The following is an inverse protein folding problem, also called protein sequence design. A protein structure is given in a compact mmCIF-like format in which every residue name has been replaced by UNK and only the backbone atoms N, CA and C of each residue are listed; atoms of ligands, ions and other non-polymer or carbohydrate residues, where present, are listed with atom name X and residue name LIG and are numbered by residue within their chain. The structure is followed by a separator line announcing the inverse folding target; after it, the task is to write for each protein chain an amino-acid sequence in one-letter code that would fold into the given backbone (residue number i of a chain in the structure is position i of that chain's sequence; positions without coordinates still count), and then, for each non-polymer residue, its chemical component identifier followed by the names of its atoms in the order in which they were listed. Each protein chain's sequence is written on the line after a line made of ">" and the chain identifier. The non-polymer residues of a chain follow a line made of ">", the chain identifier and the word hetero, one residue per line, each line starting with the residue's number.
data_IF_809090378175
#
_entry.id   IF_809090378175
#
_cell.length_a   1.000
_cell.length_b   1.000
_cell.length_c   1.000
_cell.angle_alpha   90.00
_cell.angle_beta   90.00
_cell.angle_gamma   90.00
#
_symmetry.space_group_name_H-M   'P 1'
#
loop_
_entity.id
_entity.type
_entity.pdbx_description
1 polymer ?
#
# COMPACT_ATOMS: atom_id res chain seq x y z
N UNK A 1 -14.91 108.26 30.22
CA UNK A 1 -15.47 106.89 29.71
C UNK A 1 -14.62 105.82 29.55
N UNK A 2 -13.15 106.04 29.56
CA UNK A 2 -12.09 105.06 28.91
C UNK A 2 -12.61 103.60 30.84
N UNK A 3 -12.80 103.69 31.93
CA UNK A 3 -13.04 102.48 32.57
C UNK A 3 -13.85 101.74 32.19
N UNK A 4 -14.85 102.53 31.71
CA UNK A 4 -16.49 101.30 31.59
C UNK A 4 -16.04 100.64 29.99
N UNK A 5 -15.35 101.63 29.38
CA UNK A 5 -15.61 100.61 28.17
C UNK A 5 -14.40 99.37 28.09
N UNK A 6 -13.16 99.71 29.22
CA UNK A 6 -12.34 98.80 29.69
C UNK A 6 -13.23 97.69 30.52
N UNK A 7 -13.97 98.03 31.21
CA UNK A 7 -14.75 96.71 32.32
C UNK A 7 -15.68 95.99 31.21
N UNK A 8 -16.07 96.59 30.46
CA UNK A 8 -17.29 95.89 29.10
C UNK A 8 -16.09 94.76 28.50
N UNK A 9 -15.26 95.22 27.87
CA UNK A 9 -14.02 94.31 27.23
C UNK A 9 -13.74 93.41 27.47
N UNK A 10 -13.53 93.72 28.77
CA UNK A 10 -12.81 92.31 30.13
C UNK A 10 -14.03 91.42 30.21
N UNK A 11 -14.99 91.62 30.11
CA UNK A 11 -16.65 91.04 30.87
C UNK A 11 -16.97 90.19 29.34
N UNK A 12 -16.76 90.69 28.39
CA UNK A 12 -17.10 90.39 26.94
C UNK A 12 -15.98 89.02 26.92
N UNK A 13 -14.60 89.40 26.89
CA UNK A 13 -13.43 88.61 26.42
C UNK A 13 -13.24 87.17 27.79
N UNK A 14 -13.80 87.84 28.52
CA UNK A 14 -13.87 86.36 29.95
C UNK A 14 -14.95 85.25 29.16
N UNK A 15 -16.64 86.08 28.64
CA UNK A 15 -17.43 85.14 28.90
C UNK A 15 -16.93 84.00 27.25
N UNK A 16 -16.24 84.80 25.77
CA UNK A 16 -16.04 84.41 25.32
C UNK A 16 -15.30 83.06 24.91
N UNK A 17 -13.87 83.45 25.60
CA UNK A 17 -13.06 82.63 26.39
C UNK A 17 -13.65 81.61 26.86
N UNK A 18 -14.83 81.50 28.24
CA UNK A 18 -15.09 80.74 28.58
C UNK A 18 -15.78 79.40 28.14
N UNK A 19 -16.79 80.47 26.69
CA UNK A 19 -17.43 79.88 25.83
C UNK A 19 -16.44 79.03 24.94
N UNK A 20 -15.91 79.37 24.21
CA UNK A 20 -14.80 79.17 23.33
C UNK A 20 -14.43 77.50 23.92
N UNK A 21 -13.60 77.82 25.15
CA UNK A 21 -12.69 76.56 26.02
C UNK A 21 -13.78 75.24 26.61
N UNK A 22 -15.21 75.92 26.68
CA UNK A 22 -16.11 74.53 27.08
C UNK A 22 -16.50 74.16 25.73
N UNK A 23 -17.00 75.01 24.69
CA UNK A 23 -16.92 74.33 23.44
C UNK A 23 -15.74 73.29 22.83
N UNK A 24 -14.78 74.01 22.93
CA UNK A 24 -13.46 73.05 22.36
C UNK A 24 -13.27 71.40 23.71
N UNK A 25 -13.64 72.09 24.57
CA UNK A 25 -13.59 70.77 25.77
C UNK A 25 -14.81 69.67 25.09
N UNK A 26 -16.01 70.17 24.85
CA UNK A 26 -17.38 68.89 24.22
C UNK A 26 -16.74 68.84 23.12
N UNK A 27 -16.01 69.40 22.18
CA UNK A 27 -15.73 68.97 20.59
C UNK A 27 -14.60 67.68 20.73
N UNK A 28 -13.99 67.95 21.94
CA UNK A 28 -12.49 67.36 21.83
C UNK A 28 -12.79 65.85 22.21
N UNK A 29 -13.94 66.02 23.58
CA UNK A 29 -14.70 64.30 24.32
C UNK A 29 -15.60 64.01 23.06
N UNK A 30 -15.96 64.73 22.36
CA UNK A 30 -16.73 64.16 21.51
C UNK A 30 -15.81 63.20 20.42
N UNK A 31 -14.84 63.97 19.36
CA UNK A 31 -14.37 63.37 18.68
C UNK A 31 -13.59 62.23 19.44
N UNK A 32 -12.88 62.36 20.63
CA UNK A 32 -12.30 61.32 21.59
C UNK A 32 -13.28 59.84 21.44
N UNK A 33 -14.72 59.71 21.94
CA UNK A 33 -15.88 59.06 21.75
C UNK A 33 -15.99 58.48 20.79
N UNK A 34 -16.30 59.21 19.29
CA UNK A 34 -16.34 58.98 18.23
C UNK A 34 -15.38 57.94 17.63
N UNK A 35 -14.07 58.04 17.81
CA UNK A 35 -12.30 56.86 18.09
C UNK A 35 -12.47 56.03 18.28
N UNK A 36 -13.20 56.48 19.54
CA UNK A 36 -13.29 54.53 20.53
C UNK A 36 -14.24 53.72 20.25
N UNK A 37 -15.33 54.21 19.80
CA UNK A 37 -16.31 53.60 19.58
C UNK A 37 -16.37 52.79 17.96
N UNK A 38 -15.38 53.53 17.23
CA UNK A 38 -14.83 53.03 16.29
C UNK A 38 -13.78 52.13 16.02
N UNK A 39 -12.89 52.02 16.98
CA UNK A 39 -12.08 51.42 17.28
C UNK A 39 -12.45 50.13 17.91
N UNK A 40 -13.46 50.09 18.98
CA UNK A 40 -14.08 49.28 19.66
C UNK A 40 -14.96 47.96 18.52
N UNK A 41 -15.73 49.07 17.50
CA UNK A 41 -16.13 48.41 16.37
C UNK A 41 -15.39 47.31 15.43
N UNK A 42 -14.22 48.01 14.74
CA UNK A 42 -12.91 47.21 13.99
C UNK A 42 -12.72 46.19 14.46
N UNK A 43 -12.07 46.28 16.02
CA UNK A 43 -11.40 45.14 16.79
C UNK A 43 -12.62 43.92 16.92
N UNK A 44 -14.16 44.26 17.02
CA UNK A 44 -14.69 43.35 17.58
C UNK A 44 -14.82 42.52 16.12
N UNK A 45 -15.15 43.39 15.09
CA UNK A 45 -14.87 42.60 13.21
C UNK A 45 -13.90 41.88 13.13
N UNK A 46 -12.72 42.23 13.48
CA UNK A 46 -11.53 41.60 13.42
C UNK A 46 -11.65 40.21 14.13
N UNK A 47 -11.73 40.23 15.06
CA UNK A 47 -12.16 39.12 16.16
C UNK A 47 -13.36 38.15 15.72
N UNK A 48 -14.36 38.86 14.79
CA UNK A 48 -15.31 37.74 14.54
C UNK A 48 -14.43 37.26 12.98
N UNK A 49 -14.03 37.62 12.33
CA UNK A 49 -13.34 37.30 11.62
C UNK A 49 -12.04 36.38 11.61
N UNK A 50 -11.62 36.61 12.55
CA UNK A 50 -10.42 35.24 13.19
C UNK A 50 -11.55 33.83 13.64
N UNK A 51 -12.39 34.46 14.58
CA UNK A 51 -13.10 32.99 14.78
C UNK A 51 -13.98 32.48 13.76
N UNK A 52 -14.56 33.02 12.27
CA UNK A 52 -14.57 32.19 11.49
C UNK A 52 -13.81 31.54 10.34
N UNK A 53 -12.25 32.30 10.47
CA UNK A 53 -11.33 31.53 9.99
C UNK A 53 -11.19 30.11 10.22
N UNK A 54 -10.87 30.28 12.09
CA UNK A 54 -10.72 29.21 12.70
C UNK A 54 -11.88 28.14 12.58
N UNK A 55 -12.87 28.50 12.63
CA UNK A 55 -14.01 27.59 12.12
C UNK A 55 -14.06 26.70 11.22
N UNK A 56 -13.35 27.65 9.83
CA UNK A 56 -13.66 27.18 8.44
C UNK A 56 -12.71 26.52 8.43
N UNK A 57 -11.39 27.17 8.68
CA UNK A 57 -10.10 25.97 8.49
C UNK A 57 -10.27 24.77 9.61
N UNK A 58 -10.85 24.65 10.43
CA UNK A 58 -11.39 23.34 11.11
C UNK A 58 -12.25 22.02 10.68
N UNK A 59 -13.32 23.32 9.83
CA UNK A 59 -14.23 22.26 9.07
C UNK A 59 -13.78 22.03 7.58
N UNK A 60 -12.53 22.54 7.15
CA UNK A 60 -11.76 21.97 5.86
C UNK A 60 -11.00 20.75 6.03
N UNK A 61 -9.72 20.77 7.20
CA UNK A 61 -9.55 20.40 7.90
C UNK A 61 -9.68 19.12 7.60
N UNK A 62 -11.00 18.70 9.01
CA UNK A 62 -12.00 17.44 8.75
C UNK A 62 -13.00 16.80 7.47
N UNK A 63 -12.99 17.76 6.19
CA UNK A 63 -13.35 17.25 4.73
C UNK A 63 -12.18 16.48 4.38
N UNK A 64 -10.95 17.08 4.58
CA UNK A 64 -9.65 16.76 3.57
C UNK A 64 -9.88 15.14 4.26
N UNK A 65 -9.25 14.88 6.44
CA UNK A 65 -9.11 14.02 6.54
C UNK A 65 -10.11 13.14 6.54
N UNK A 66 -11.59 13.05 6.29
CA UNK A 66 -12.53 12.15 6.03
C UNK A 66 -12.21 11.55 4.30
N UNK A 67 -12.12 12.04 3.56
CA UNK A 67 -11.75 11.64 1.99
C UNK A 67 -10.46 10.73 2.07
N UNK A 68 -9.72 11.26 2.96
CA UNK A 68 -8.77 10.63 3.12
C UNK A 68 -8.60 9.15 3.78
N UNK A 69 -9.83 9.27 4.12
CA UNK A 69 -9.95 7.76 5.28
C UNK A 69 -11.14 7.11 4.64
N UNK A 70 -12.08 7.66 3.93
CA UNK A 70 -12.78 6.62 2.85
C UNK A 70 -11.47 6.06 1.76
N UNK A 71 -10.59 6.43 0.93
CA UNK A 71 -9.54 6.48 0.22
C UNK A 71 -8.81 4.80 1.11
N UNK A 72 -8.29 5.27 1.92
CA UNK A 72 -7.60 4.50 2.69
C UNK A 72 -8.12 2.85 3.27
N UNK A 73 -9.85 3.21 3.48
CA UNK A 73 -10.63 1.95 3.73
C UNK A 73 -11.14 1.54 2.23
N UNK A 74 -11.74 2.17 1.21
CA UNK A 74 -11.88 1.40 0.28
C UNK A 74 -10.19 0.46 -0.21
N UNK A 75 -9.12 1.12 -0.15
CA UNK A 75 -7.67 0.42 -0.26
C UNK A 75 -7.49 -0.70 0.67
N UNK A 76 -7.68 -0.96 1.91
CA UNK A 76 -7.31 -1.92 2.83
C UNK A 76 -7.72 -3.10 2.66
N UNK A 77 -8.95 -3.57 1.82
CA UNK A 77 -8.56 -4.99 1.18
C UNK A 77 -7.94 -5.46 0.60
N UNK A 78 -8.02 -4.49 -0.86
CA UNK A 78 -6.75 -4.78 -1.87
C UNK A 78 -5.65 -5.10 -1.35
N UNK A 79 -4.66 -4.03 -0.09
CA UNK A 79 -3.83 -4.07 0.42
C UNK A 79 -3.30 -5.24 1.40
N UNK A 80 -4.45 -5.59 2.26
CA UNK A 80 -4.79 -7.29 2.76
C UNK A 80 -4.35 -7.83 1.89
N UNK A 81 -5.02 -8.29 0.19
CA UNK A 81 -4.91 -9.16 -0.41
C UNK A 81 -4.07 -9.27 -0.92
N UNK A 82 -2.78 -8.30 -1.32
CA UNK A 82 -1.62 -8.29 -1.88
C UNK A 82 -0.52 -8.65 -0.34
N UNK A 83 -0.76 -8.33 0.23
CA UNK A 83 -0.15 -9.07 1.29
C UNK A 83 0.33 -10.52 1.48
N UNK A 84 -0.94 -10.70 1.84
CA UNK A 84 -1.06 -12.19 1.68
C UNK A 84 -0.92 -13.27 0.26
N UNK A 85 -0.94 -12.13 -0.73
CA UNK A 85 -0.44 -13.08 -1.80
C UNK A 85 0.68 -13.62 -2.18
N UNK A 86 1.65 -11.79 -1.75
CA UNK A 86 3.14 -12.09 -1.80
C UNK A 86 3.81 -12.90 -0.66
N UNK A 87 2.94 -13.35 0.39
CA UNK A 87 3.60 -14.22 1.87
C UNK A 87 3.30 -15.49 0.94
N UNK A 88 2.10 -15.77 0.33
CA UNK A 88 1.94 -17.34 -0.14
C UNK A 88 2.76 -17.40 -1.07
N UNK A 89 3.50 -16.76 -2.75
CA UNK A 89 4.38 -17.23 -3.41
C UNK A 89 5.64 -17.40 -2.45
N UNK A 90 6.05 -16.35 -1.96
CA UNK A 90 7.48 -16.66 -0.98
C UNK A 90 7.56 -18.04 -0.13
N UNK A 91 6.45 -18.16 0.37
CA UNK A 91 6.34 -19.39 0.96
C UNK A 91 5.90 -20.99 0.31
N UNK A 92 5.26 -21.08 -1.28
CA UNK A 92 5.38 -21.56 -2.62
C UNK A 92 6.57 -22.12 -2.85
N UNK A 93 7.29 -21.18 -2.65
CA UNK A 93 9.04 -20.93 -3.46
C UNK A 93 9.94 -21.68 -2.61
N UNK A 94 9.71 -21.69 -0.68
CA UNK A 94 10.26 -22.27 -0.08
C UNK A 94 10.02 -23.46 0.07
N UNK A 95 8.84 -23.95 -0.36
CA UNK A 95 8.47 -25.51 -0.11
C UNK A 95 8.49 -26.13 -1.52
N UNK A 96 8.95 -25.65 -2.60
CA UNK A 96 9.61 -26.43 -4.19
C UNK A 96 11.26 -26.63 -3.50
N UNK A 97 11.79 -25.43 -3.14
CA UNK A 97 13.11 -25.65 -2.75
C UNK A 97 13.52 -26.67 -1.84
N UNK A 98 12.35 -26.80 -1.08
CA UNK A 98 13.07 -27.66 0.17
C UNK A 98 12.45 -29.18 -0.26
N UNK A 99 11.33 -29.32 -0.92
CA UNK A 99 11.24 -30.74 -1.88
C UNK A 99 12.30 -31.17 -2.53
N UNK A 100 12.95 -30.32 -3.35
CA UNK A 100 14.36 -30.39 -4.41
C UNK A 100 15.26 -30.57 -3.32
N UNK A 101 15.44 -30.21 -2.44
CA UNK A 101 16.73 -30.48 -1.60
C UNK A 101 16.58 -31.79 -0.72
N UNK A 102 15.30 -32.05 -0.22
CA UNK A 102 14.94 -33.81 0.27
C UNK A 102 14.84 -34.78 -0.93
N UNK A 103 14.71 -34.39 -1.90
CA UNK A 103 14.94 -35.02 -3.00
C UNK A 103 16.02 -35.39 -3.42
N UNK A 104 17.19 -34.69 -3.10
CA UNK A 104 18.50 -34.52 -4.04
C UNK A 104 19.40 -35.54 -2.40
N UNK A 105 18.75 -35.41 -1.36
CA UNK A 105 19.38 -35.73 -0.64
C UNK A 105 18.99 -37.22 -0.82
N UNK A 106 17.72 -38.02 -0.78
CA UNK A 106 17.14 -39.10 -0.44
C UNK A 106 18.05 -39.69 -1.87
N UNK A 107 18.61 -38.89 -2.60
CA UNK A 107 19.26 -39.93 -4.03
C UNK A 107 20.36 -39.82 -3.53
N UNK A 108 21.04 -38.94 -2.98
CA UNK A 108 22.51 -38.90 -2.56
C UNK A 108 22.65 -40.13 -1.70
N UNK A 109 21.62 -40.50 -0.86
CA UNK A 109 21.83 -41.15 0.20
C UNK A 109 21.66 -42.75 -0.69
N UNK A 110 20.65 -43.20 -1.34
CA UNK A 110 20.28 -44.11 -1.96
C UNK A 110 21.95 -44.53 -3.02
N UNK A 111 22.26 -42.96 -3.76
CA UNK A 111 23.62 -43.69 -4.53
C UNK A 111 24.37 -43.78 -3.65
N UNK A 112 25.22 -43.32 -2.70
CA UNK A 112 25.92 -44.06 -1.26
C UNK A 112 25.81 -45.50 -1.01
N UNK A 113 24.23 -45.56 -0.76
CA UNK A 113 24.16 -46.62 -0.41
C UNK A 113 24.61 -48.06 -1.81
N UNK A 114 24.13 -47.73 -2.79
CA UNK A 114 24.58 -48.55 -4.01
C UNK A 114 25.83 -48.74 -4.73
N UNK A 115 26.74 -47.59 -3.99
CA UNK A 115 28.23 -47.79 -3.99
C UNK A 115 28.65 -48.84 -2.83
N UNK A 116 28.62 -48.42 -1.48
CA UNK A 116 28.55 -49.56 -1.08
C UNK A 116 28.47 -50.89 -1.24
N UNK A 117 27.03 -51.18 -1.56
CA UNK A 117 26.80 -52.52 -2.34
C UNK A 117 27.53 -52.95 -3.43
N UNK A 118 27.83 -52.10 -4.17
CA UNK A 118 28.45 -52.85 -5.44
C UNK A 118 29.97 -52.82 -4.90
N UNK A 119 30.44 -52.07 -3.95
CA UNK A 119 31.96 -51.94 -3.35
C UNK A 119 32.43 -53.66 -2.93
N UNK A 120 31.18 -54.09 -2.33
CA UNK A 120 31.15 -55.35 -1.35
C UNK A 120 30.58 -56.21 -2.21
N UNK A 121 30.28 -56.53 -3.61
CA UNK A 121 30.24 -57.27 -4.22
C UNK A 121 31.15 -57.52 -4.96
N UNK A 122 32.14 -56.34 -5.56
CA UNK A 122 33.35 -56.53 -6.47
C UNK A 122 34.32 -57.25 -5.08
N UNK A 123 34.75 -56.66 -4.28
CA UNK A 123 35.54 -57.13 -2.87
C UNK A 123 35.30 -58.74 -2.89
N UNK A 124 33.87 -59.25 -2.46
CA UNK A 124 33.80 -60.53 -1.83
C UNK A 124 34.26 -61.32 -3.57
N UNK A 125 33.69 -61.30 -4.65
CA UNK A 125 34.01 -61.27 -6.07
C UNK A 125 35.36 -61.77 -6.28
N UNK A 126 36.26 -60.72 -5.48
CA UNK A 126 37.77 -60.39 -6.28
C UNK A 126 38.49 -61.91 -5.27
N UNK A 127 37.84 -61.80 -3.60
CA UNK A 127 38.34 -62.82 -3.01
C UNK A 127 38.09 -64.27 -3.34
N UNK A 128 36.54 -64.39 -3.90
CA UNK A 128 36.50 -66.03 -4.23
C UNK A 128 37.21 -66.24 -5.62
N UNK A 129 37.75 -65.23 -6.35
CA UNK A 129 38.42 -65.62 -7.77
C UNK A 129 40.37 -65.10 -7.77
N UNK A 130 40.50 -65.12 -6.57
CA UNK A 130 42.11 -64.78 -6.69
C UNK A 130 42.32 -63.64 -7.02
N UNK A 131 41.57 -62.27 -7.54
CA UNK A 131 41.70 -60.95 -7.80
C UNK A 131 41.35 -60.23 -6.90
N UNK A 132 41.20 -60.01 -6.09
CA UNK A 132 40.67 -58.82 -4.76
C UNK A 132 41.71 -57.59 -5.30
N UNK A 133 40.71 -56.58 -4.50
CA UNK A 133 41.75 -55.12 -4.79
C UNK A 133 42.31 -55.11 -3.51
N UNK A 134 44.10 -54.85 -3.89
CA UNK A 134 44.87 -54.66 -2.95
C UNK A 134 45.04 -53.86 -1.66
N UNK A 135 44.43 -52.69 -2.46
CA UNK A 135 43.93 -51.68 -1.48
C UNK A 135 42.20 -50.64 -1.34
N UNK A 136 41.28 -50.53 -0.45
CA UNK A 136 40.31 -49.89 -0.76
C UNK A 136 40.07 -48.91 -1.60
N UNK A 137 40.89 -48.47 -2.04
CA UNK A 137 41.00 -47.22 -3.23
C UNK A 137 41.11 -47.70 -4.48
N UNK A 138 41.97 -49.11 -4.91
CA UNK A 138 42.08 -49.58 -6.11
C UNK A 138 40.33 -50.47 -6.39
N UNK A 139 39.78 -50.70 -4.97
CA UNK A 139 38.01 -51.37 -4.89
C UNK A 139 37.29 -49.93 -5.76
N UNK A 140 37.16 -48.73 -5.28
CA UNK A 140 36.28 -47.39 -5.26
C UNK A 140 36.59 -47.26 -6.89
N UNK A 141 37.64 -47.61 -7.39
CA UNK A 141 38.20 -47.00 -8.77
C UNK A 141 37.38 -48.04 -9.39
N UNK A 142 37.58 -49.42 -8.97
CA UNK A 142 36.59 -50.47 -9.35
C UNK A 142 35.15 -49.91 -9.75
N UNK A 143 35.12 -49.75 -8.55
CA UNK A 143 33.28 -49.61 -9.29
C UNK A 143 33.11 -48.38 -9.55
N UNK A 144 33.44 -46.98 -9.89
CA UNK A 144 33.59 -46.47 -10.30
C UNK A 144 33.22 -46.81 -11.62
N UNK A 145 34.62 -47.40 -12.34
CA UNK A 145 34.49 -47.87 -13.39
C UNK A 145 33.02 -48.71 -14.06
N UNK A 146 32.73 -49.73 -13.13
CA UNK A 146 31.63 -50.75 -13.60
C UNK A 146 30.28 -50.23 -13.62
N UNK A 147 30.59 -48.85 -12.99
CA UNK A 147 29.44 -47.77 -12.59
C UNK A 147 28.47 -47.44 -14.06
N UNK A 148 29.79 -47.31 -14.44
CA UNK A 148 29.36 -46.09 -15.76
C UNK A 148 28.37 -46.72 -17.13
N UNK A 149 27.92 -47.76 -17.40
CA UNK A 149 27.85 -48.55 -18.79
C UNK A 149 26.45 -48.22 -18.79
N UNK A 150 25.93 -49.57 -17.92
CA UNK A 150 24.44 -50.48 -18.45
C UNK A 150 23.42 -49.89 -17.48
N UNK A 151 23.51 -49.57 -16.02
CA UNK A 151 23.27 -49.38 -15.05
C UNK A 151 22.72 -48.22 -14.93
N UNK A 152 23.53 -47.63 -15.31
CA UNK A 152 23.16 -46.10 -15.49
C UNK A 152 22.32 -45.38 -16.65
N UNK A 153 22.37 -46.51 -17.77
CA UNK A 153 21.69 -46.22 -19.07
C UNK A 153 20.84 -46.54 -18.88
N UNK A 154 20.10 -47.21 -18.12
CA UNK A 154 18.97 -48.08 -18.07
C UNK A 154 18.30 -47.03 -17.11
N UNK A 155 18.69 -46.88 -15.66
CA UNK A 155 18.30 -45.82 -15.53
C UNK A 155 17.88 -44.62 -16.09
N UNK A 156 18.99 -43.74 -16.59
CA UNK A 156 18.43 -42.58 -17.31
C UNK A 156 17.14 -42.43 -18.38
N UNK A 157 17.25 -43.41 -19.18
CA UNK A 157 16.07 -44.03 -19.77
C UNK A 157 14.82 -43.92 -19.18
N UNK A 158 14.83 -44.77 -17.90
CA UNK A 158 13.35 -44.72 -17.31
C UNK A 158 13.24 -42.98 -16.80
N UNK A 159 13.89 -42.81 -16.21
CA UNK A 159 14.10 -41.17 -16.12
C UNK A 159 13.87 -40.04 -16.69
N UNK A 160 14.31 -40.42 -18.08
CA UNK A 160 13.69 -39.76 -19.29
C UNK A 160 12.44 -39.85 -19.83
N UNK A 161 11.43 -41.45 -19.72
CA UNK A 161 10.07 -41.88 -20.06
C UNK A 161 9.47 -41.07 -19.25
N UNK A 162 9.75 -41.27 -17.51
CA UNK A 162 8.75 -40.48 -16.23
C UNK A 162 8.80 -39.22 -16.81
N UNK A 163 10.43 -38.50 -16.96
CA UNK A 163 10.00 -36.62 -17.11
C UNK A 163 9.39 -36.33 -18.14
N UNK A 164 9.32 -37.12 -18.85
CA UNK A 164 8.26 -36.93 -20.73
C UNK A 164 6.78 -36.73 -19.72
N UNK A 165 6.26 -37.76 -19.58
CA UNK A 165 5.27 -37.85 -18.39
C UNK A 165 4.56 -36.78 -17.98
N UNK A 166 5.91 -36.65 -16.95
CA UNK A 166 5.41 -35.69 -15.88
C UNK A 166 5.12 -34.15 -16.65
N UNK A 167 5.86 -33.68 -17.50
CA UNK A 167 5.75 -32.48 -18.39
C UNK A 167 4.60 -32.60 -18.89
N UNK A 168 3.55 -33.59 -19.86
CA UNK A 168 2.58 -33.54 -20.40
C UNK A 168 1.58 -33.05 -19.35
N UNK A 169 1.52 -33.82 -18.53
CA UNK A 169 1.01 -33.67 -17.06
C UNK A 169 0.55 -32.14 -16.64
N UNK A 170 1.96 -31.69 -16.31
CA UNK A 170 2.06 -30.53 -16.21
C UNK A 170 1.50 -29.31 -16.90
N UNK A 171 1.83 -29.57 -18.40
CA UNK A 171 1.09 -28.68 -19.39
C UNK A 171 -0.22 -28.78 -19.33
N UNK A 172 -0.92 -30.13 -19.27
CA UNK A 172 -2.34 -30.24 -19.06
C UNK A 172 -3.11 -29.36 -18.03
N UNK A 173 -2.43 -29.40 -16.74
CA UNK A 173 -3.06 -28.87 -15.90
C UNK A 173 -2.41 -27.43 -15.43
N UNK A 174 -1.18 -26.71 -16.38
CA UNK A 174 -1.59 -25.36 -16.61
C UNK A 174 -3.12 -24.57 -17.64
N UNK A 175 -2.73 -25.86 -18.65
CA UNK A 175 -3.93 -25.30 -19.27
C UNK A 175 -5.33 -25.15 -18.59
N UNK A 176 -5.58 -26.68 -18.06
CA UNK A 176 -6.29 -26.25 -17.21
C UNK A 176 -6.99 -24.84 -16.33
N UNK A 177 -5.94 -24.35 -15.59
CA UNK A 177 -5.91 -23.15 -14.19
C UNK A 177 -5.74 -22.13 -15.52
N UNK A 178 -5.57 -22.24 -16.81
CA UNK A 178 -5.36 -20.71 -17.47
C UNK A 178 -7.43 -20.78 -17.93
N UNK A 179 -7.56 -22.10 -18.55
CA UNK A 179 -8.86 -21.78 -18.92
C UNK A 179 -10.14 -21.57 -17.55
N UNK A 180 -10.13 -22.25 -16.32
CA UNK A 180 -10.41 -21.77 -14.88
C UNK A 180 -10.36 -20.32 -15.20
N UNK A 181 -9.15 -19.94 -15.24
CA UNK A 181 -9.14 -18.36 -14.55
C UNK A 181 -9.83 -17.37 -16.09
N UNK A 182 -9.98 -17.86 -16.92
CA UNK A 182 -10.47 -17.09 -18.68
C UNK A 182 -11.69 -17.22 -17.83
N UNK A 183 -12.33 -18.37 -17.86
CA UNK A 183 -13.71 -18.29 -17.31
C UNK A 183 -14.06 -17.36 -16.34
N UNK A 184 -13.79 -17.60 -15.18
CA UNK A 184 -13.68 -16.39 -13.73
C UNK A 184 -13.82 -14.67 -14.69
N UNK A 185 -12.71 -14.72 -15.46
CA UNK A 185 -12.52 -13.58 -16.08
C UNK A 185 -13.76 -12.65 -16.70
N UNK A 186 -13.77 -13.36 -17.67
CA UNK A 186 -15.15 -13.20 -18.37
C UNK A 186 -16.56 -12.89 -17.66
N UNK A 187 -16.80 -14.07 -16.60
CA UNK A 187 -18.23 -13.76 -15.80
C UNK A 187 -17.79 -12.63 -14.79
N UNK A 188 -16.26 -12.01 -14.63
CA UNK A 188 -16.61 -10.89 -13.47
C UNK A 188 -16.93 -9.52 -14.13
N UNK A 189 -16.04 -9.89 -15.56
CA UNK A 189 -15.87 -8.44 -16.25
C UNK A 189 -17.52 -8.35 -16.83
N UNK A 190 -18.27 -9.04 -17.01
CA UNK A 190 -20.22 -9.16 -17.79
C UNK A 190 -20.69 -8.51 -16.25
N UNK A 191 -19.50 -9.19 -14.72
CA UNK A 191 -20.92 -8.43 -13.72
C UNK A 191 -20.61 -7.09 -13.74
N UNK A 192 -19.34 -7.03 -13.60
CA UNK A 192 -18.93 -5.33 -13.34
C UNK A 192 -19.25 -4.23 -14.58
N UNK A 193 -19.65 -4.60 -16.04
CA UNK A 193 -20.38 -4.15 -16.78
C UNK A 193 -21.67 -3.91 -16.81
N UNK A 194 -22.54 -5.18 -16.33
CA UNK A 194 -23.83 -4.99 -15.91
C UNK A 194 -24.57 -4.06 -14.79
N UNK A 195 -23.71 -3.78 -13.86
CA UNK A 195 -23.62 -2.91 -12.62
C UNK A 195 -23.19 -1.86 -12.88
N UNK A 196 -22.38 -1.39 -13.90
CA UNK A 196 -22.09 -0.33 -14.35
C UNK A 196 -22.97 0.26 -15.06
N UNK A 197 -24.14 -0.45 -16.08
CA UNK A 197 -24.36 -0.29 -16.83
C UNK A 197 -25.87 0.58 -16.09
N UNK A 198 -26.33 -0.51 -15.18
CA UNK A 198 -27.46 -0.33 -14.05
C UNK A 198 -27.66 1.25 -13.54
N UNK A 199 -25.97 1.85 -12.56
CA UNK A 199 -25.77 2.96 -12.21
C UNK A 199 -25.89 3.68 -13.54
N UNK A 200 -25.33 3.91 -14.67
CA UNK A 200 -25.66 4.96 -15.72
C UNK A 200 -27.13 5.11 -15.61
N UNK A 201 -27.90 3.79 -15.91
CA UNK A 201 -29.79 4.04 -16.40
C UNK A 201 -30.04 4.61 -15.04
N UNK A 202 -29.74 4.65 -14.14
CA UNK A 202 -30.27 5.09 -12.98
C UNK A 202 -30.28 6.08 -12.68
N UNK A 203 -28.97 7.05 -12.79
CA UNK A 203 -28.25 8.58 -13.24
C UNK A 203 -29.16 9.20 -14.29
N UNK A 204 -29.21 8.56 -15.46
CA UNK A 204 -30.11 9.41 -16.43
C UNK A 204 -31.76 9.65 -16.35
N UNK A 205 -32.57 8.42 -15.53
CA UNK A 205 -33.81 7.88 -15.32
C UNK A 205 -33.40 9.28 -14.08
N UNK A 206 -32.96 9.50 -12.88
CA UNK A 206 -32.97 10.55 -12.08
C UNK A 206 -32.44 11.96 -12.94
N UNK A 207 -31.92 12.29 -14.06
CA UNK A 207 -31.68 13.57 -14.61
C UNK A 207 -33.13 13.70 -15.48
N UNK A 208 -33.88 13.24 -15.74
CA UNK A 208 -34.63 13.42 -16.66
C UNK A 208 -36.11 14.08 -15.62
N UNK A 209 -36.40 13.13 -14.33
CA UNK A 209 -37.48 14.06 -13.41
C UNK A 209 -37.19 15.50 -13.12
N UNK A 210 -35.49 15.91 -13.05
CA UNK A 210 -35.54 16.96 -12.40
C UNK A 210 -35.29 18.26 -13.86
N UNK A 211 -35.58 17.85 -14.87
CA UNK A 211 -35.83 18.25 -15.85
C UNK A 211 -37.26 19.04 -15.96
N UNK A 212 -38.33 18.78 -15.87
CA UNK A 212 -39.53 18.76 -15.53
C UNK A 212 -40.50 19.49 -14.38
N UNK A 213 -38.79 19.80 -13.71
CA UNK A 213 -39.97 20.80 -12.13
C UNK A 213 -39.31 22.21 -12.90
#
# INVERSE_FOLDING_TARGET
>A
QSVWRGHVGRAHGFRVIRQTRAALRLQSTYRGHMERARLRQSLAEEYAAVQIQRVYQGHAHRLVFWRLLAVSRQNAPATKVQRVYRGHLARRGLRVMAAQLEAAVFLQSVYRGHLARVFQRVWRKGIQGGSAPRTPLEGLQRVVRVGDTQAVRRATVTLQRVYRGHRARSAVHGLLQGLMIGFLGQDMQVAIESEAAIRIQALARGTGVRRHQ
#
